data_IF_890325262409
#
_entry.id   IF_890325262409
#
_cell.length_a   1.000
_cell.length_b   1.000
_cell.length_c   1.000
_cell.angle_alpha   90.00
_cell.angle_beta   90.00
_cell.angle_gamma   90.00
#
_symmetry.space_group_name_H-M   'P 1'
#
loop_
_entity.id
_entity.type
_entity.pdbx_description
1 polymer ?
#
# COMPACT_ATOMS: atom_id res chain seq x y z
N UNK A 1 -15.01 14.71 16.46
CA UNK A 1 -16.07 13.50 15.91
C UNK A 1 -15.13 12.69 14.46
N UNK A 2 -14.48 11.97 14.68
CA UNK A 2 -13.43 11.53 13.83
C UNK A 2 -13.84 10.13 13.34
N UNK A 3 -14.51 9.69 12.62
CA UNK A 3 -14.54 8.56 11.86
C UNK A 3 -13.65 7.21 12.09
N UNK A 4 -12.95 7.26 13.03
CA UNK A 4 -11.98 6.14 13.07
C UNK A 4 -12.59 5.14 13.77
N UNK A 5 -12.27 3.83 13.44
CA UNK A 5 -12.77 2.54 13.89
C UNK A 5 -11.97 2.63 15.26
N UNK A 6 -12.47 2.45 16.60
CA UNK A 6 -12.13 2.81 18.01
C UNK A 6 -10.53 2.58 18.11
N UNK A 7 -9.64 3.29 18.05
CA UNK A 7 -8.49 3.19 18.80
C UNK A 7 -7.29 2.32 18.40
N UNK A 8 -7.73 1.08 17.34
CA UNK A 8 -6.69 0.18 16.89
C UNK A 8 -5.82 0.54 15.51
N UNK A 9 -5.16 1.54 15.03
CA UNK A 9 -4.58 1.97 14.35
C UNK A 9 -2.83 2.03 14.76
N UNK A 10 -2.24 2.02 13.69
CA UNK A 10 -0.50 2.60 13.99
C UNK A 10 -0.42 3.82 12.91
N UNK A 11 0.49 4.53 12.95
CA UNK A 11 0.99 5.80 12.51
C UNK A 11 1.85 5.50 11.11
N UNK A 12 1.79 6.11 10.10
CA UNK A 12 2.71 6.11 9.25
C UNK A 12 3.42 8.01 8.92
N UNK A 13 4.67 7.66 9.71
CA UNK A 13 5.33 9.08 9.25
C UNK A 13 6.39 8.64 8.07
N UNK A 14 5.92 9.99 7.30
CA UNK A 14 6.45 10.24 6.11
C UNK A 14 6.96 11.91 6.18
N UNK A 15 7.14 12.32 7.56
CA UNK A 15 8.04 14.13 7.69
C UNK A 15 9.29 14.03 7.59
N UNK A 16 10.19 12.97 7.83
CA UNK A 16 11.70 12.73 7.82
C UNK A 16 11.98 12.90 6.06
N UNK A 17 11.04 12.60 5.04
CA UNK A 17 11.42 13.29 3.68
C UNK A 17 11.56 14.52 3.46
N UNK A 18 12.14 14.37 2.50
CA UNK A 18 12.23 16.00 1.85
C UNK A 18 10.83 16.39 1.04
N UNK A 19 10.02 17.15 1.58
CA UNK A 19 8.92 17.42 0.61
C UNK A 19 8.99 17.64 -0.80
N UNK A 20 9.66 17.67 -1.54
CA UNK A 20 10.73 17.68 -2.71
C UNK A 20 10.49 16.16 -3.02
N UNK A 21 10.65 15.12 -2.75
CA UNK A 21 11.15 13.68 -2.99
C UNK A 21 9.35 12.93 -2.41
N UNK A 22 8.75 13.40 -1.41
CA UNK A 22 7.21 13.18 -1.61
C UNK A 22 6.71 13.39 -2.69
N UNK A 23 6.85 14.55 -3.17
CA UNK A 23 5.65 15.66 -4.53
C UNK A 23 6.15 14.34 -6.09
N UNK A 24 7.36 13.98 -5.93
CA UNK A 24 8.14 13.45 -7.64
C UNK A 24 8.03 11.71 -7.21
N UNK A 25 8.33 11.47 -5.91
CA UNK A 25 7.73 9.74 -5.63
C UNK A 25 6.74 9.48 -5.39
N UNK A 26 6.18 9.91 -4.34
CA UNK A 26 4.68 9.56 -3.40
C UNK A 26 3.64 10.48 -3.93
N UNK A 27 3.24 11.02 -5.11
CA UNK A 27 2.35 12.46 -5.11
C UNK A 27 1.11 11.26 -4.68
N UNK A 28 0.61 10.14 -5.43
CA UNK A 28 -0.93 9.72 -5.27
C UNK A 28 -0.74 9.14 -3.56
N UNK A 29 0.12 9.13 -2.98
CA UNK A 29 0.21 9.32 -1.36
C UNK A 29 -0.07 10.21 -1.05
N UNK A 30 0.26 11.45 -0.92
CA UNK A 30 0.30 12.58 -0.76
C UNK A 30 -1.64 13.18 -1.00
N UNK A 31 -1.88 12.90 -2.40
CA UNK A 31 -3.23 13.30 -2.31
C UNK A 31 -4.05 12.54 -1.70
N UNK A 32 -4.00 11.35 -1.57
CA UNK A 32 -5.00 10.54 -1.10
C UNK A 32 -5.37 10.79 0.54
N UNK A 33 -3.68 10.78 1.08
CA UNK A 33 -4.31 11.41 2.55
C UNK A 33 -4.95 12.91 3.02
N UNK A 34 -4.25 13.46 2.01
CA UNK A 34 -4.85 15.23 2.03
C UNK A 34 -6.61 14.93 2.03
N UNK A 35 -6.90 14.20 0.65
CA UNK A 35 -8.52 14.05 0.40
C UNK A 35 -9.22 13.34 1.41
N UNK A 36 -8.76 11.92 1.67
CA UNK A 36 -9.44 10.86 2.68
C UNK A 36 -9.29 10.91 3.96
N UNK A 37 -8.34 11.06 4.74
CA UNK A 37 -7.57 11.54 5.49
C UNK A 37 -7.41 12.76 6.38
N UNK A 38 -7.58 14.38 5.54
CA UNK A 38 -7.10 14.96 5.90
C UNK A 38 -5.98 15.86 6.14
N UNK A 39 -5.17 14.98 6.22
CA UNK A 39 -3.85 15.11 7.05
C UNK A 39 -2.83 15.71 5.83
N UNK A 40 -2.15 16.67 6.11
CA UNK A 40 -1.04 16.80 5.43
C UNK A 40 0.54 15.98 6.26
N UNK A 41 0.55 15.20 5.56
CA UNK A 41 2.02 14.23 5.29
C UNK A 41 3.35 15.04 5.61
N UNK A 42 3.65 15.95 5.07
CA UNK A 42 4.80 16.61 5.25
C UNK A 42 4.89 17.12 7.02
N UNK A 43 3.90 16.99 7.25
CA UNK A 43 3.80 17.69 9.21
C UNK A 43 2.79 16.60 9.99
N UNK A 44 2.25 16.14 9.97
CA UNK A 44 1.33 14.99 10.59
C UNK A 44 1.17 13.62 10.29
N UNK A 45 1.20 12.50 10.50
CA UNK A 45 1.63 11.14 10.88
C UNK A 45 -0.17 10.72 9.79
N UNK A 46 0.38 9.70 9.23
CA UNK A 46 -1.02 8.96 8.21
C UNK A 46 -1.23 8.02 9.22
N UNK A 47 -2.71 8.02 9.53
CA UNK A 47 -3.41 6.90 10.47
C UNK A 47 -3.56 5.21 9.33
N UNK A 48 -3.04 4.74 9.77
CA UNK A 48 -3.56 3.06 8.61
C UNK A 48 -3.48 1.68 9.45
N UNK A 49 -4.52 0.92 8.57
CA UNK A 49 -5.01 0.05 9.07
C UNK A 49 -4.28 -1.39 8.15
N UNK A 50 -4.01 -2.46 8.65
CA UNK A 50 -3.72 -3.73 7.51
C UNK A 50 -5.11 -3.86 7.38
N UNK A 51 -4.70 -4.15 5.81
CA UNK A 51 -5.78 -4.75 5.11
C UNK A 51 -5.21 -5.71 3.89
N UNK A 52 -6.59 -6.59 3.61
CA UNK A 52 -6.08 -7.58 2.41
C UNK A 52 -5.94 -7.14 1.49
N UNK A 53 -4.51 -7.61 0.96
CA UNK A 53 -4.34 -7.21 -0.42
C UNK A 53 -4.31 -8.15 -1.85
N UNK A 54 -3.80 -9.08 -1.42
CA UNK A 54 -3.74 -10.40 -2.66
C UNK A 54 -4.07 -11.36 -1.42
N UNK A 55 -4.38 -12.66 -2.76
CA UNK A 55 -4.56 -14.14 -2.47
C UNK A 55 -3.60 -14.63 -3.10
N UNK A 56 -2.73 -15.63 -2.46
CA UNK A 56 -1.39 -16.40 -3.16
C UNK A 56 -2.02 -17.72 -3.82
N UNK A 57 -4.24 -17.98 -3.46
CA UNK A 57 -4.52 -18.96 -4.32
C UNK A 57 -4.90 -18.82 -5.39
N UNK A 58 -4.99 -20.09 -6.34
CA UNK A 58 -5.67 -19.90 -7.85
C UNK A 58 -5.55 -21.37 -8.20
N UNK A 59 -6.57 -21.26 -9.91
CA UNK A 59 -6.83 -22.20 -9.97
C UNK A 59 -5.33 -22.62 -10.47
N UNK A 60 -5.32 -24.18 -10.09
CA UNK A 60 -3.61 -24.85 -10.28
C UNK A 60 -3.42 -24.52 -12.20
N UNK A 61 -2.53 -24.26 -12.67
CA UNK A 61 -2.16 -24.18 -14.16
C UNK A 61 -0.90 -25.31 -14.05
N UNK A 62 -0.97 -25.98 -15.22
CA UNK A 62 0.29 -27.06 -15.05
C UNK A 62 1.13 -26.91 -15.73
N UNK A 63 2.30 -27.21 -15.47
CA UNK A 63 3.77 -26.48 -15.57
C UNK A 63 4.44 -27.04 -17.05
N UNK A 64 3.45 -27.71 -17.58
CA UNK A 64 3.52 -27.96 -18.86
C UNK A 64 2.75 -26.83 -19.90
N UNK A 65 3.93 -25.81 -20.61
CA UNK A 65 2.99 -24.73 -22.03
C UNK A 65 2.55 -26.25 -22.87
N UNK A 66 1.99 -25.70 -23.63
CA UNK A 66 1.28 -26.50 -24.37
C UNK A 66 2.79 -27.16 -25.18
N UNK A 67 3.74 -26.76 -25.81
CA UNK A 67 4.62 -27.01 -26.35
C UNK A 67 5.71 -28.20 -26.00
N UNK A 68 5.66 -28.23 -23.99
CA UNK A 68 6.36 -29.34 -23.82
C UNK A 68 7.52 -28.38 -23.27
N UNK A 69 7.83 -27.43 -23.24
CA UNK A 69 9.18 -26.56 -22.33
C UNK A 69 8.50 -26.56 -20.54
N UNK A 70 9.57 -27.31 -19.67
CA UNK A 70 9.10 -27.76 -18.65
C UNK A 70 9.44 -26.47 -18.23
N UNK A 71 8.51 -25.60 -17.20
CA UNK A 71 8.63 -24.65 -16.47
C UNK A 71 9.04 -24.93 -15.00
N UNK A 72 9.96 -24.72 -14.55
CA UNK A 72 10.89 -24.71 -13.25
C UNK A 72 10.30 -25.19 -11.80
N UNK A 73 10.58 -26.76 -11.66
CA UNK A 73 10.24 -27.19 -10.24
C UNK A 73 11.80 -26.89 -8.97
N UNK A 74 10.54 -25.48 -8.31
CA UNK A 74 12.52 -25.40 -7.69
C UNK A 74 12.21 -23.70 -6.97
#
# INVERSE_FOLDING_TARGET
MTWWPLKDHIYLHLNHLPPEVLKERLPGISETAAIFAGVDVTKEPIPVLPTVHYNMGGIPCPNELPWGGSGYQG
#
